data_IF_125520573838
#
_entry.id   IF_125520573838
#
_cell.length_a   1.000
_cell.length_b   1.000
_cell.length_c   1.000
_cell.angle_alpha   90.00
_cell.angle_beta   90.00
_cell.angle_gamma   90.00
#
_symmetry.space_group_name_H-M   'P 1'
#
loop_
_entity.id
_entity.type
_entity.pdbx_description
1 polymer ?
#
# COMPACT_ATOMS: atom_id res chain seq x y z
N UNK A 1 -9.75 0.07 -7.96
CA UNK A 1 -8.33 0.19 -7.70
C UNK A 1 -7.37 0.54 -6.32
N UNK A 2 -6.58 0.12 -5.26
CA UNK A 2 -6.82 0.26 -4.22
C UNK A 2 -5.14 0.83 -4.28
N UNK A 3 -4.96 1.94 -3.40
CA UNK A 3 -3.63 2.37 -3.05
C UNK A 3 -3.62 3.27 -1.79
N UNK A 4 -2.34 3.22 -1.35
CA UNK A 4 -2.08 4.02 0.14
C UNK A 4 -0.59 4.48 -0.08
N UNK A 5 -0.49 5.54 0.35
CA UNK A 5 0.96 6.33 0.74
C UNK A 5 1.84 5.59 1.84
N UNK A 6 3.11 5.30 1.66
CA UNK A 6 3.70 4.75 2.67
C UNK A 6 4.13 6.31 3.72
N UNK A 7 4.65 5.53 5.12
CA UNK A 7 4.83 6.91 6.16
C UNK A 7 6.24 7.63 4.77
N UNK A 8 7.11 6.43 4.40
CA UNK A 8 8.33 7.40 3.70
C UNK A 8 7.79 8.47 2.26
N UNK A 9 6.51 8.56 2.29
CA UNK A 9 6.53 9.46 0.64
C UNK A 9 5.95 8.48 -0.67
N UNK A 10 6.35 7.41 -0.63
CA UNK A 10 6.49 6.27 -1.50
C UNK A 10 4.66 5.90 -1.70
N UNK A 11 4.02 6.23 -2.96
CA UNK A 11 2.86 5.59 -3.54
C UNK A 11 3.08 4.06 -4.07
N UNK A 12 1.88 3.46 -3.42
CA UNK A 12 1.76 2.24 -3.19
C UNK A 12 0.20 1.58 -4.01
N UNK A 13 0.25 1.08 -4.75
CA UNK A 13 -0.95 0.68 -5.55
C UNK A 13 -1.26 -0.64 -5.87
N UNK A 14 -2.46 -1.42 -5.98
CA UNK A 14 -2.72 -2.27 -6.12
C UNK A 14 -4.01 -2.47 -7.35
N UNK A 15 -4.60 -3.64 -7.71
CA UNK A 15 -5.84 -3.89 -8.17
C UNK A 15 -6.60 -3.93 -6.86
N UNK A 16 -6.52 -4.47 -5.81
CA UNK A 16 -7.14 -4.90 -4.72
C UNK A 16 -5.52 -5.24 -3.57
N UNK A 17 -6.91 -5.44 -2.39
CA UNK A 17 -6.03 -4.96 -1.31
C UNK A 17 -5.05 -5.98 -0.72
N UNK A 18 -5.14 -7.24 -1.38
CA UNK A 18 -3.96 -8.59 -1.98
C UNK A 18 -2.49 -8.31 -2.67
N UNK A 19 -2.78 -7.22 -3.88
CA UNK A 19 -1.81 -7.10 -4.87
C UNK A 19 -1.12 -5.50 -4.40
N UNK A 20 -2.10 -4.62 -3.51
CA UNK A 20 -1.40 -3.65 -2.36
C UNK A 20 -0.51 -4.02 -1.52
N UNK A 21 -1.07 -5.22 -0.94
CA UNK A 21 0.19 -6.07 0.55
C UNK A 21 1.22 -6.09 -0.91
N UNK A 22 0.81 -7.25 -1.56
CA UNK A 22 2.27 -7.74 -1.96
C UNK A 22 3.22 -6.20 -2.25
N UNK A 23 2.89 -5.29 -2.95
CA UNK A 23 3.32 -4.51 -3.53
C UNK A 23 4.35 -2.98 -2.39
N UNK A 24 3.23 -3.12 -1.23
CA UNK A 24 3.36 -2.78 0.36
C UNK A 24 4.90 -3.58 1.18
N UNK A 25 4.62 -4.71 0.95
CA UNK A 25 5.19 -6.03 1.59
C UNK A 25 6.53 -5.50 0.66
N UNK A 26 6.84 -6.08 -0.48
CA UNK A 26 8.13 -5.57 -1.87
C UNK A 26 8.83 -4.46 -1.87
N UNK A 27 7.81 -3.16 -1.20
CA UNK A 27 8.90 -2.03 -1.26
C UNK A 27 9.02 -1.83 0.31
N UNK A 28 8.50 -2.61 1.55
CA UNK A 28 9.09 -2.45 2.38
C UNK A 28 10.29 -3.07 2.99
N UNK A 29 10.36 -4.80 2.19
CA UNK A 29 11.95 -5.50 2.33
C UNK A 29 12.80 -4.46 1.23
N UNK A 30 12.79 -3.48 0.72
CA UNK A 30 13.58 -2.88 0.11
C UNK A 30 14.08 -2.27 0.55
N UNK A 31 12.82 -1.01 1.04
CA UNK A 31 13.68 0.33 1.48
C UNK A 31 13.64 0.46 2.92
N UNK A 32 13.02 -1.01 3.40
CA UNK A 32 12.76 -0.71 4.99
C UNK A 32 13.01 -2.12 5.48
N UNK A 33 13.78 -2.52 4.92
CA UNK A 33 14.12 -3.72 5.49
C UNK A 33 14.20 -4.33 7.23
N UNK A 34 13.55 -4.94 7.50
CA UNK A 34 12.96 -5.29 8.91
C UNK A 34 12.41 -4.70 9.70
N UNK A 35 11.89 -3.25 9.07
CA UNK A 35 11.31 -2.42 10.36
C UNK A 35 9.59 -2.66 10.04
N UNK A 36 8.98 -3.19 8.93
CA UNK A 36 7.60 -3.17 9.12
C UNK A 36 7.30 -5.02 8.83
N UNK A 37 6.16 -5.63 9.33
CA UNK A 37 6.13 -6.51 9.96
C UNK A 37 4.96 -6.96 8.72
N UNK A 38 4.29 -7.80 7.90
CA UNK A 38 3.68 -8.24 7.59
C UNK A 38 1.98 -8.12 8.60
N UNK A 39 2.02 -7.98 9.31
CA UNK A 39 0.87 -7.29 10.38
C UNK A 39 0.78 -6.44 10.36
N UNK A 40 2.17 -5.13 10.52
CA UNK A 40 1.86 -3.99 10.32
C UNK A 40 1.65 -3.20 8.46
N UNK A 41 1.62 -4.12 7.81
CA UNK A 41 1.25 -3.92 6.65
C UNK A 41 0.38 -4.05 6.39
N UNK A 42 -0.74 -5.04 6.81
CA UNK A 42 -2.09 -5.43 7.01
C UNK A 42 -2.67 -3.87 7.55
N UNK A 43 -2.80 -3.74 8.75
CA UNK A 43 -2.94 -2.60 9.68
C UNK A 43 -2.82 -1.51 8.36
N UNK A 44 -2.05 -0.85 7.95
CA UNK A 44 -1.70 -0.16 7.45
C UNK A 44 -3.06 0.09 6.28
N UNK A 45 -2.84 -1.00 5.34
CA UNK A 45 -3.71 -1.56 4.30
C UNK A 45 -5.17 -0.76 4.70
N UNK A 46 -5.57 -1.29 5.65
CA UNK A 46 -6.80 -1.59 6.52
C UNK A 46 -7.14 -0.16 6.75
N UNK A 47 -6.71 0.54 7.39
CA UNK A 47 -7.01 1.73 7.81
C UNK A 47 -5.97 2.98 6.99
N UNK A 48 -4.91 3.02 6.15
CA UNK A 48 -5.38 4.45 5.11
C UNK A 48 -5.17 4.26 4.01
N UNK A 49 -5.39 2.40 3.10
CA UNK A 49 -5.62 2.20 1.99
C UNK A 49 -7.53 3.20 1.21
N UNK A 50 -6.79 3.52 0.69
CA UNK A 50 -8.17 4.30 -0.43
C UNK A 50 -8.71 3.69 -1.57
N UNK A 51 -9.43 3.74 -2.08
CA UNK A 51 -9.60 3.18 -3.73
C UNK A 51 -9.21 4.81 -4.46
N UNK A 52 -8.39 4.17 -5.18
CA UNK A 52 -8.10 4.70 -6.12
C UNK A 52 -8.85 4.67 -7.93
N UNK A 53 -10.02 4.86 -7.60
CA UNK A 53 -10.71 5.01 -9.01
C UNK A 53 -10.45 5.52 -10.16
N UNK A 54 -9.38 4.90 -11.01
CA UNK A 54 -9.66 5.95 -11.86
C UNK A 54 -10.70 6.63 -12.30
N UNK A 55 -11.31 7.75 -12.73
CA UNK A 55 -12.01 8.29 -12.75
C UNK A 55 -13.21 9.65 -11.71
N UNK A 56 -11.80 10.73 -12.15
CA UNK A 56 -12.42 11.74 -11.74
C UNK A 56 -12.69 12.36 -13.08
N UNK A 57 -13.80 11.59 -13.55
CA UNK A 57 -14.50 12.17 -15.24
C UNK A 57 -14.81 13.45 -14.70
N UNK A 58 -14.28 14.71 -15.08
CA UNK A 58 -15.01 16.07 -15.26
C UNK A 58 -15.51 16.14 -16.82
#
# INVERSE_FOLDING_TARGET
MRAVECPCGEYLDGSNDTQLFESARRHADQEHEGKYTDADLRILISTAAYDAGREATG
#
